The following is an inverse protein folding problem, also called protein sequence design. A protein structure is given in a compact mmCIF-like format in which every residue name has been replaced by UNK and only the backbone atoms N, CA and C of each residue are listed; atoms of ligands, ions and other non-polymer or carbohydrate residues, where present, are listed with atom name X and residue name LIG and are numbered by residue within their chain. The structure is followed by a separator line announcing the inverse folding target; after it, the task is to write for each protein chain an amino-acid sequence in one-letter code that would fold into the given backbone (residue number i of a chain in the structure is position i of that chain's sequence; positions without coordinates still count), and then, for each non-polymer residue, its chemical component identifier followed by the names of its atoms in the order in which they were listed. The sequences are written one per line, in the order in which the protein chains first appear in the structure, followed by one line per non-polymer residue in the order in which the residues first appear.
data_IF_400810623222
#
_entry.id   IF_400810623222
#
_cell.length_a   1.000
_cell.length_b   1.000
_cell.length_c   1.000
_cell.angle_alpha   90.00
_cell.angle_beta   90.00
_cell.angle_gamma   90.00
#
_symmetry.space_group_name_H-M   'P 1'
#
loop_
_entity.id
_entity.type
_entity.pdbx_description
1 polymer ?
#
# COMPACT_ATOMS: atom_id res chain seq x y z
N UNK A 1 -18.91 -17.07 4.40
CA UNK A 1 -19.27 -16.37 5.72
C UNK A 1 -18.57 -14.82 5.70
N UNK A 2 -17.84 -14.40 5.05
CA UNK A 2 -17.12 -12.98 5.37
C UNK A 2 -18.36 -12.27 4.82
N UNK A 3 -18.95 -12.25 4.35
CA UNK A 3 -20.10 -11.84 3.18
C UNK A 3 -21.56 -11.83 4.12
N UNK A 4 -21.78 -12.79 4.33
CA UNK A 4 -23.11 -13.46 5.33
C UNK A 4 -22.94 -12.88 6.31
N UNK A 5 -21.47 -12.54 7.36
CA UNK A 5 -21.82 -12.36 9.03
C UNK A 5 -21.18 -10.83 9.37
N UNK A 6 -20.82 -10.26 8.24
CA UNK A 6 -20.31 -9.13 8.57
C UNK A 6 -20.73 -7.41 7.08
N UNK A 7 -21.03 -8.17 6.08
CA UNK A 7 -21.64 -7.48 4.88
C UNK A 7 -23.23 -7.16 5.18
N UNK A 8 -23.86 -8.65 4.62
CA UNK A 8 -25.33 -8.55 4.89
C UNK A 8 -26.16 -8.65 6.27
N UNK A 9 -25.28 -8.95 7.47
CA UNK A 9 -25.48 -8.47 8.43
C UNK A 9 -25.31 -6.75 8.78
N UNK A 10 -24.61 -5.59 7.75
CA UNK A 10 -24.36 -4.52 8.64
C UNK A 10 -23.62 -4.26 9.34
N UNK A 11 -23.06 -5.12 9.42
CA UNK A 11 -21.83 -4.84 11.02
C UNK A 11 -20.78 -4.72 10.33
N UNK A 12 -20.63 -4.26 8.95
CA UNK A 12 -19.10 -3.59 8.55
C UNK A 12 -19.47 -3.36 7.32
N UNK A 13 -19.38 -2.47 7.10
CA UNK A 13 -19.81 -1.45 5.43
C UNK A 13 -18.98 -1.69 4.55
N UNK A 14 -18.79 -2.37 3.44
CA UNK A 14 -17.89 -2.40 2.32
C UNK A 14 -17.01 -1.27 2.03
N UNK A 15 -17.42 -0.17 2.21
CA UNK A 15 -16.54 1.60 2.22
C UNK A 15 -15.48 1.00 3.32
N UNK A 16 -15.85 0.20 4.62
CA UNK A 16 -14.97 0.27 5.70
C UNK A 16 -13.58 -0.79 5.68
N UNK A 17 -14.27 -2.07 4.28
CA UNK A 17 -13.67 -3.11 4.41
C UNK A 17 -12.38 -2.62 3.64
N UNK A 18 -13.11 -2.02 2.22
CA UNK A 18 -11.92 -1.07 1.36
C UNK A 18 -11.04 -0.72 2.09
N UNK A 19 -11.24 0.50 3.32
CA UNK A 19 -10.77 1.70 3.62
C UNK A 19 -9.41 0.77 4.68
N UNK A 20 -10.21 -0.60 5.55
CA UNK A 20 -9.40 -1.23 6.15
C UNK A 20 -8.12 -2.29 5.53
N UNK A 21 -8.51 -2.71 3.99
CA UNK A 21 -7.50 -3.45 3.67
C UNK A 21 -6.35 -2.29 3.09
N UNK A 22 -7.12 -1.36 2.25
CA UNK A 22 -5.96 -0.33 1.97
C UNK A 22 -4.92 0.23 3.04
N UNK A 23 -5.46 0.61 4.00
CA UNK A 23 -4.52 1.55 5.14
C UNK A 23 -3.84 0.53 6.00
N UNK A 24 -3.87 -1.00 5.71
CA UNK A 24 -2.95 -1.85 6.22
C UNK A 24 -1.94 -2.00 5.26
N UNK A 25 -1.86 -1.44 4.19
CA UNK A 25 -0.80 -1.32 3.15
C UNK A 25 0.89 -1.03 3.78
N UNK A 26 0.72 0.23 4.43
CA UNK A 26 1.67 0.95 4.69
C UNK A 26 2.10 0.02 5.89
N UNK A 27 2.01 -1.30 6.23
CA UNK A 27 2.19 -1.69 7.38
C UNK A 27 2.77 -3.24 7.10
N UNK A 28 2.21 -3.09 5.37
CA UNK A 28 3.24 -4.60 5.33
C UNK A 28 2.95 -4.26 3.24
N UNK A 29 3.99 -3.46 2.92
CA UNK A 29 4.02 -2.61 1.99
C UNK A 29 4.94 -4.15 0.81
N UNK A 30 5.32 -5.30 1.27
CA UNK A 30 5.45 -6.71 0.37
C UNK A 30 4.44 -7.06 -0.37
N UNK A 31 3.44 -6.86 0.14
CA UNK A 31 1.97 -7.38 -0.66
C UNK A 31 0.79 -6.12 -0.64
N UNK A 32 1.62 -4.75 -1.33
CA UNK A 32 0.76 -4.12 -1.91
C UNK A 32 0.00 -4.57 -2.74
N UNK A 33 0.29 -5.05 -3.90
CA UNK A 33 -0.52 -5.35 -5.15
C UNK A 33 -1.73 -6.57 -4.75
N UNK A 34 -1.39 -7.33 -3.90
CA UNK A 34 -2.43 -8.49 -3.40
C UNK A 34 -3.56 -7.49 -2.60
N UNK A 35 -3.13 -6.58 -1.69
CA UNK A 35 -3.90 -5.53 -1.04
C UNK A 35 -5.03 -4.93 -1.76
N UNK A 36 -4.08 -4.31 -3.29
CA UNK A 36 -4.85 -3.25 -3.87
C UNK A 36 -5.53 -4.42 -4.61
N UNK A 37 -5.62 -5.02 -4.97
CA UNK A 37 -6.40 -6.21 -6.20
C UNK A 37 -7.60 -6.77 -5.07
N UNK A 38 -7.23 -7.45 -3.58
CA UNK A 38 -8.55 -7.40 -3.09
C UNK A 38 -9.60 -6.02 -2.92
N UNK A 39 -8.85 -4.82 -2.49
CA UNK A 39 -10.11 -3.53 -2.25
C UNK A 39 -10.62 -3.41 -3.74
N UNK A 40 -10.13 -3.62 -5.17
CA UNK A 40 -10.90 -3.58 -6.22
C UNK A 40 -11.87 -5.14 -6.10
N UNK A 41 -11.32 -5.75 -6.12
CA UNK A 41 -12.75 -7.48 -5.72
C UNK A 41 -13.63 -6.35 -5.16
N UNK A 42 -13.68 -5.89 -3.82
CA UNK A 42 -14.69 -5.54 -3.19
C UNK A 42 -15.20 -4.28 -3.63
N UNK A 43 -14.57 -3.12 -4.17
CA UNK A 43 -14.94 -2.10 -4.91
C UNK A 43 -15.98 -2.29 -6.09
N UNK A 44 -15.52 -3.64 -7.21
CA UNK A 44 -16.53 -4.15 -8.32
C UNK A 44 -17.70 -4.84 -7.64
N UNK A 45 -17.58 -5.93 -6.56
CA UNK A 45 -18.77 -6.62 -6.18
C UNK A 45 -19.62 -5.58 -5.66
N UNK A 46 -19.01 -4.74 -4.82
CA UNK A 46 -20.36 -3.91 -3.92
C UNK A 46 -20.36 -2.71 -4.36
N UNK A 47 -20.05 -2.38 -5.55
CA UNK A 47 -20.27 -1.12 -6.48
C UNK A 47 -19.94 0.21 -5.63
N UNK A 48 -19.07 -0.02 -5.37
CA UNK A 48 -18.68 1.63 -3.95
C UNK A 48 -17.68 2.15 -4.94
N UNK A 49 -18.11 3.59 -4.96
CA UNK A 49 -17.84 4.43 -5.47
C UNK A 49 -17.23 5.57 -4.72
N UNK A 50 -17.24 5.33 -3.87
CA UNK A 50 -16.81 6.28 -2.15
C UNK A 50 -16.31 5.44 -1.19
N UNK A 51 -15.35 5.92 -0.58
CA UNK A 51 -14.68 5.45 0.09
C UNK A 51 -14.70 6.98 1.87
N UNK A 52 -14.96 7.13 2.96
CA UNK A 52 -15.17 7.82 3.35
C UNK A 52 -13.10 7.55 3.91
N UNK A 53 -12.56 8.56 4.55
CA UNK A 53 -11.41 9.01 5.27
C UNK A 53 -10.01 7.89 5.11
N UNK A 54 -10.62 7.52 3.64
CA UNK A 54 -9.74 6.58 3.03
C UNK A 54 -7.92 7.73 3.28
N UNK A 55 -6.71 7.39 3.68
CA UNK A 55 -5.71 7.50 3.92
C UNK A 55 -5.18 8.38 2.76
N UNK A 56 -4.40 9.59 2.23
CA UNK A 56 -4.08 10.43 1.22
C UNK A 56 -2.90 9.07 0.28
N UNK A 57 -2.28 8.09 1.00
CA UNK A 57 -1.18 7.43 0.60
C UNK A 57 -1.87 6.15 -0.50
N UNK A 58 -3.11 5.34 0.47
CA UNK A 58 -4.32 4.47 -0.22
C UNK A 58 -4.33 4.78 -1.24
N UNK A 59 -5.53 6.41 -1.22
CA UNK A 59 -6.19 6.68 -2.53
C UNK A 59 -5.55 6.76 -3.33
N UNK A 60 -3.88 7.32 -3.63
CA UNK A 60 -2.57 7.22 -4.80
C UNK A 60 -2.27 6.04 -5.17
N UNK A 61 -2.12 5.17 -4.46
CA UNK A 61 -1.65 3.97 -4.47
C UNK A 61 -2.99 2.89 -5.27
N UNK A 62 -4.32 2.93 -4.89
CA UNK A 62 -5.11 2.69 -5.77
C UNK A 62 -5.60 3.61 -7.21
N UNK A 63 -5.47 4.58 -7.26
CA UNK A 63 -5.55 5.55 -8.05
C UNK A 63 -4.68 5.54 -9.11
N UNK A 64 -3.27 5.27 -8.47
CA UNK A 64 -1.99 4.45 -9.66
C UNK A 64 -1.95 3.18 -10.13
N UNK A 65 -2.67 2.53 -9.61
CA UNK A 65 -3.09 1.30 -10.45
C UNK A 65 -4.12 0.67 -10.78
N UNK A 66 -5.20 1.58 -10.57
CA UNK A 66 -6.38 1.24 -11.26
C UNK A 66 -7.22 2.40 -11.90
N UNK A 67 -6.79 3.72 -11.87
CA UNK A 67 -7.33 4.83 -12.86
C UNK A 67 -8.78 4.82 -11.61
N UNK A 68 -9.00 4.38 -10.50
CA UNK A 68 -10.35 4.48 -9.72
C UNK A 68 -10.28 5.79 -8.66
N UNK A 69 -10.98 6.74 -8.67
CA UNK A 69 -10.60 7.63 -7.47
C UNK A 69 -11.90 6.99 -6.67
N UNK A 70 -11.61 6.76 -5.13
CA UNK A 70 -12.24 5.88 -4.13
C UNK A 70 -12.72 7.62 -3.42
N UNK A 71 -11.99 8.55 -3.00
CA UNK A 71 -12.04 9.33 -2.58
C UNK A 71 -12.33 10.74 -3.24
N UNK A 72 -13.58 11.71 -2.86
CA UNK A 72 -13.50 12.89 -4.22
C UNK A 72 -12.97 14.19 -3.97
N UNK A 73 -12.22 13.86 -2.78
CA UNK A 73 -10.73 15.70 -2.87
C UNK A 73 -9.78 15.49 -3.68
N UNK A 74 -9.54 16.14 -4.18
CA UNK A 74 -8.37 16.41 -4.88
C UNK A 74 -6.68 16.00 -4.50
N UNK A 75 -7.04 16.63 -2.92
CA UNK A 75 -5.60 16.67 -2.35
C UNK A 75 -4.76 15.06 -2.40
N UNK A 76 -5.25 14.03 -2.52
CA UNK A 76 -4.46 12.88 -3.04
C UNK A 76 -3.82 13.11 -3.81
N UNK A 77 -3.74 14.13 -4.64
CA UNK A 77 -3.16 14.60 -6.35
C UNK A 77 -2.00 15.53 -5.78
N UNK A 78 -1.71 16.08 -4.55
CA UNK A 78 -0.60 16.50 -4.21
C UNK A 78 0.37 15.84 -3.24
N UNK A 79 0.01 14.82 -3.17
CA UNK A 79 0.65 13.36 -2.10
C UNK A 79 1.71 13.01 -3.53
N UNK A 80 2.92 13.75 -3.63
CA UNK A 80 3.79 12.84 -3.85
C UNK A 80 4.26 11.61 -3.54
N UNK A 81 4.43 10.60 -3.69
CA UNK A 81 4.80 9.38 -3.29
C UNK A 81 6.86 9.51 -4.25
N UNK A 82 7.30 9.66 -3.46
CA UNK A 82 8.83 9.50 -3.25
C UNK A 82 9.14 8.34 -3.18
N UNK A 83 10.05 7.60 -4.18
CA UNK A 83 9.99 6.20 -4.30
C UNK A 83 9.25 5.52 -3.99
N UNK A 84 8.55 5.08 -4.83
CA UNK A 84 7.49 4.06 -4.91
C UNK A 84 8.08 2.68 -5.24
N UNK A 85 9.26 2.59 -5.98
CA UNK A 85 10.52 1.81 -6.22
C UNK A 85 11.59 1.32 -5.56
N UNK A 86 11.16 1.07 -4.30
CA UNK A 86 12.45 1.89 -3.25
C UNK A 86 12.47 -0.17 -3.16
N UNK A 87 11.78 -0.99 -3.49
CA UNK A 87 12.14 -2.27 -3.57
C UNK A 87 12.23 -3.15 -4.43
N UNK A 88 12.56 -2.24 -5.70
CA UNK A 88 13.01 -2.50 -6.79
C UNK A 88 14.10 -3.89 -6.90
N UNK A 89 14.74 -4.64 -7.49
CA UNK A 89 15.35 -5.95 -7.03
C UNK A 89 16.87 -5.51 -7.08
N UNK A 90 17.54 -4.39 -7.04
CA UNK A 90 18.82 -4.00 -6.79
C UNK A 90 18.96 -3.21 -5.78
N UNK A 91 17.59 -3.23 -5.11
CA UNK A 91 18.21 -2.06 -3.46
C UNK A 91 18.18 -2.74 -2.54
N UNK A 92 19.02 -2.36 -1.44
CA UNK A 92 19.13 -2.44 -0.25
C UNK A 92 17.88 -2.91 0.44
N UNK A 93 16.45 -1.90 0.48
CA UNK A 93 15.58 -2.14 0.87
C UNK A 93 15.02 -3.19 0.09
N UNK A 94 15.19 -3.69 -0.90
CA UNK A 94 15.05 -5.42 -1.70
C UNK A 94 15.08 -6.44 -1.06
N UNK A 95 16.44 -5.99 -0.59
CA UNK A 95 16.89 -7.06 -0.36
C UNK A 95 16.34 -7.30 1.03
N UNK A 96 16.22 -6.12 2.01
CA UNK A 96 15.43 -6.38 3.16
C UNK A 96 14.31 -6.99 3.36
N UNK A 97 13.70 -6.67 2.57
CA UNK A 97 12.12 -6.86 1.86
C UNK A 97 11.91 -8.57 2.34
N UNK A 98 12.94 -8.27 0.71
CA UNK A 98 12.72 -10.24 0.20
C UNK A 98 13.37 -11.09 1.13
N UNK A 99 14.29 -10.75 2.41
CA UNK A 99 15.15 -11.53 3.18
C UNK A 99 15.93 -12.38 2.05
N UNK A 100 17.04 -11.47 1.74
CA UNK A 100 18.11 -11.86 0.91
C UNK A 100 19.32 -11.57 1.33
N UNK A 101 19.56 -12.18 1.92
CA UNK A 101 20.97 -11.86 3.31
C UNK A 101 22.52 -12.00 2.26
N UNK A 102 22.21 -12.98 1.29
CA UNK A 102 23.41 -12.77 0.44
C UNK A 102 23.73 -11.17 -0.16
N UNK A 103 22.92 -10.25 -0.83
CA UNK A 103 22.62 -9.35 -1.40
C UNK A 103 22.78 -8.27 -0.26
N UNK A 104 22.36 -8.36 1.03
CA UNK A 104 22.62 -7.24 2.03
C UNK A 104 23.60 -7.39 2.66
N UNK A 105 24.17 -8.38 2.35
CA UNK A 105 26.09 -8.12 2.96
C UNK A 105 26.35 -7.82 1.35
N UNK A 106 26.45 -8.12 0.68
CA UNK A 106 27.08 -7.19 -0.42
C UNK A 106 26.88 -5.80 -0.22
N UNK A 107 25.67 -5.32 0.09
CA UNK A 107 25.52 -3.47 0.26
C UNK A 107 26.65 -3.24 1.02
N UNK A 108 26.30 -3.78 2.20
CA UNK A 108 27.37 -3.76 3.73
C UNK A 108 28.85 -3.47 3.23
N UNK A 109 28.95 -4.57 2.47
CA UNK A 109 30.66 -4.39 2.35
C UNK A 109 31.14 -3.13 1.10
N UNK A 110 30.28 -2.42 0.76
CA UNK A 110 30.24 -1.57 -0.26
C UNK A 110 31.20 -0.53 0.26
N UNK A 111 32.22 0.02 -0.26
CA UNK A 111 32.87 1.84 -0.53
C UNK A 111 31.70 2.54 -0.25
N UNK A 112 31.80 3.18 0.44
CA UNK A 112 30.27 4.42 0.73
C UNK A 112 29.10 3.92 1.34
N UNK A 113 29.17 2.87 1.80
CA UNK A 113 28.23 2.23 2.43
C UNK A 113 27.94 3.46 3.91
N UNK A 114 26.70 4.37 3.94
CA UNK A 114 26.47 4.69 4.85
C UNK A 114 25.39 3.89 6.23
N UNK A 115 26.12 3.59 7.16
CA UNK A 115 24.94 2.51 8.29
C UNK A 115 24.25 3.74 9.22
N UNK A 116 24.32 4.67 8.96
CA UNK A 116 23.51 5.79 9.63
C UNK A 116 22.10 6.24 8.54
N UNK A 117 22.45 5.74 7.20
CA UNK A 117 21.43 6.09 6.00
C UNK A 117 19.85 5.56 7.00
N UNK A 118 19.13 6.44 7.00
CA UNK A 118 17.39 6.56 6.96
C UNK A 118 16.59 6.44 5.90
N UNK A 119 15.53 5.69 5.69
CA UNK A 119 14.77 5.61 4.37
C UNK A 119 13.46 6.96 5.00
N UNK A 120 13.27 7.89 4.81
CA UNK A 120 12.33 8.68 4.62
C UNK A 120 11.46 8.38 3.58
N UNK A 121 10.19 7.53 3.89
CA UNK A 121 8.84 7.33 2.91
C UNK A 121 7.68 7.57 3.68
N UNK A 122 6.68 8.22 3.01
CA UNK A 122 5.41 7.85 3.35
C UNK A 122 4.59 6.50 2.79
N UNK A 123 5.41 5.89 2.66
CA UNK A 123 4.72 4.34 2.31
C UNK A 123 5.03 3.28 3.75
N UNK A 124 5.80 4.00 4.78
CA UNK A 124 6.19 3.70 6.00
C UNK A 124 5.75 4.26 6.99
N UNK A 125 5.13 3.77 8.32
CA UNK A 125 5.02 4.81 9.63
C UNK A 125 6.05 5.53 9.99
#
# INVERSE_FOLDING_TARGET
MLKTNLIDSKKHLPQNIIKDILDIILFNNRYTKSYLTLAKLFTDEYHVTEVFEISGVSNVLFYNEYGIKLHKSNEFKKIKLENLDIHAENSIYGAIMYNDKEKFISFTEREGFDKDKKLISKLYP
#
